data_IF_730538492643
#
_entry.id   IF_730538492643
#
_cell.length_a   1.000
_cell.length_b   1.000
_cell.length_c   1.000
_cell.angle_alpha   90.00
_cell.angle_beta   90.00
_cell.angle_gamma   90.00
#
_symmetry.space_group_name_H-M   'P 1'
#
loop_
_entity.id
_entity.type
_entity.pdbx_description
1 polymer ?
#
# COMPACT_ATOMS: atom_id res chain seq x y z
N UNK A 1 15.27 18.24 9.28
CA UNK A 1 15.83 17.06 8.45
C UNK A 1 16.00 17.66 7.05
N UNK A 2 16.97 17.29 6.80
CA UNK A 2 17.75 18.31 5.82
C UNK A 2 17.68 17.06 4.19
N UNK A 3 18.07 17.98 3.14
CA UNK A 3 18.28 17.15 1.76
C UNK A 3 19.13 15.76 1.61
N UNK A 4 19.66 15.90 1.99
CA UNK A 4 20.26 15.04 1.62
C UNK A 4 20.49 13.97 2.55
N UNK A 5 19.47 14.09 3.88
CA UNK A 5 18.72 13.11 4.72
C UNK A 5 18.03 12.19 4.05
N UNK A 6 16.99 12.79 3.72
CA UNK A 6 15.56 12.53 2.36
C UNK A 6 16.10 11.48 1.30
N UNK A 7 17.46 12.45 0.46
CA UNK A 7 17.48 11.36 -0.22
C UNK A 7 18.24 10.36 0.37
N UNK A 8 19.27 9.94 0.98
CA UNK A 8 19.54 8.60 1.29
C UNK A 8 18.88 7.88 1.88
N UNK A 9 17.35 8.29 2.84
CA UNK A 9 16.58 7.77 3.09
C UNK A 9 15.66 7.07 2.01
N UNK A 10 15.66 7.98 0.41
CA UNK A 10 15.19 7.55 -0.46
C UNK A 10 15.63 6.38 -1.02
N UNK A 11 17.10 6.24 -0.91
CA UNK A 11 18.10 5.32 -1.46
C UNK A 11 17.98 4.00 -1.01
N UNK A 12 18.11 4.08 0.87
CA UNK A 12 17.84 3.02 1.59
C UNK A 12 17.20 3.40 3.02
N UNK A 13 15.69 2.99 2.64
CA UNK A 13 14.89 3.01 3.71
C UNK A 13 14.90 2.34 5.06
N UNK A 14 15.95 1.54 4.72
CA UNK A 14 16.39 0.97 6.33
C UNK A 14 17.06 1.46 6.87
N UNK A 15 17.76 2.74 6.61
CA UNK A 15 18.65 3.92 7.61
C UNK A 15 17.42 4.71 8.26
N UNK A 16 16.42 4.75 8.16
CA UNK A 16 15.28 4.82 9.41
C UNK A 16 15.19 5.06 10.89
N UNK A 17 15.34 5.79 11.71
CA UNK A 17 15.34 5.52 12.81
C UNK A 17 13.41 5.88 13.66
N UNK A 18 13.34 5.40 14.64
CA UNK A 18 12.27 5.53 15.10
C UNK A 18 12.18 6.98 15.38
N UNK A 19 13.21 7.95 15.96
CA UNK A 19 12.99 9.65 16.25
C UNK A 19 12.56 10.46 14.54
N UNK A 20 12.87 9.79 13.30
CA UNK A 20 12.49 9.83 12.21
C UNK A 20 10.63 10.30 11.80
N UNK A 21 10.17 9.14 12.29
CA UNK A 21 8.62 8.58 12.26
C UNK A 21 7.94 10.26 12.29
N UNK A 22 7.92 11.37 13.77
CA UNK A 22 7.17 12.10 13.89
C UNK A 22 7.40 13.35 12.77
N UNK A 23 8.83 13.34 12.53
CA UNK A 23 9.39 14.30 11.28
C UNK A 23 9.15 13.91 9.91
N UNK A 24 8.56 12.62 9.45
CA UNK A 24 7.86 12.41 8.66
C UNK A 24 6.67 12.23 8.51
N UNK A 25 5.86 12.45 9.71
CA UNK A 25 4.44 12.60 9.76
C UNK A 25 3.99 14.15 8.87
N UNK A 26 5.15 14.87 9.60
CA UNK A 26 4.69 16.40 9.47
C UNK A 26 5.41 16.76 7.86
N UNK A 27 6.15 16.57 7.71
CA UNK A 27 6.40 16.28 6.08
C UNK A 27 5.28 16.11 5.10
N UNK A 28 4.59 14.72 5.34
CA UNK A 28 3.83 14.37 4.29
C UNK A 28 2.08 15.09 4.83
N UNK A 29 2.06 15.58 5.99
CA UNK A 29 0.90 16.26 5.77
C UNK A 29 1.40 17.89 5.38
N UNK A 30 2.54 19.00 5.59
CA UNK A 30 3.09 19.40 4.75
C UNK A 30 2.94 19.61 3.82
N UNK A 31 2.93 18.82 2.87
CA UNK A 31 3.57 18.34 1.43
C UNK A 31 2.48 16.99 0.77
N UNK A 32 1.19 17.11 0.58
CA UNK A 32 0.56 16.18 0.67
C UNK A 32 0.08 16.01 -0.82
N UNK A 33 1.05 16.43 -1.97
CA UNK A 33 1.22 16.62 -2.89
C UNK A 33 2.28 15.87 -3.41
N UNK A 34 3.43 15.42 -2.68
CA UNK A 34 5.00 14.95 -2.80
C UNK A 34 4.55 13.50 -1.96
N UNK A 35 4.27 12.25 -2.99
CA UNK A 35 3.72 10.59 -2.83
C UNK A 35 5.45 10.82 -2.04
N UNK A 36 6.21 11.17 -2.01
CA UNK A 36 7.90 10.51 -1.40
C UNK A 36 7.97 10.76 0.05
N UNK A 37 7.11 11.82 0.47
CA UNK A 37 7.54 12.14 1.91
C UNK A 37 6.37 11.11 2.74
N UNK A 38 5.31 10.83 1.92
CA UNK A 38 4.07 9.87 2.67
C UNK A 38 4.26 8.44 2.48
N UNK A 39 5.29 7.69 1.41
CA UNK A 39 6.28 6.59 0.88
C UNK A 39 7.13 6.40 2.46
N UNK A 40 7.99 7.42 2.30
CA UNK A 40 9.00 7.25 3.83
C UNK A 40 8.23 6.93 5.02
N UNK A 41 6.90 8.15 4.97
CA UNK A 41 6.57 7.57 6.68
C UNK A 41 5.72 6.83 6.67
N UNK A 42 5.08 5.57 5.34
CA UNK A 42 4.71 4.76 5.54
C UNK A 42 5.66 3.56 5.91
N UNK A 43 6.53 3.45 5.17
CA UNK A 43 8.18 2.65 5.46
C UNK A 43 8.60 2.93 7.17
N UNK A 44 8.44 4.29 7.57
CA UNK A 44 8.89 4.23 8.59
C UNK A 44 7.21 3.29 9.53
N UNK A 45 6.19 3.92 9.34
CA UNK A 45 5.08 3.46 10.38
C UNK A 45 5.13 1.48 10.34
N UNK A 46 5.45 1.21 8.73
CA UNK A 46 5.82 -0.29 8.78
C UNK A 46 6.72 -1.04 9.54
N UNK A 47 7.88 -0.23 9.68
CA UNK A 47 8.98 -0.78 10.55
C UNK A 47 9.15 -0.45 11.75
N UNK A 48 8.45 0.57 13.01
CA UNK A 48 8.52 1.29 13.62
C UNK A 48 7.43 0.85 14.68
N UNK A 49 5.87 1.02 13.79
CA UNK A 49 4.84 0.81 14.29
C UNK A 49 3.86 0.28 13.36
N UNK A 50 3.86 -1.16 13.16
CA UNK A 50 3.34 -1.90 12.45
C UNK A 50 1.86 -1.53 12.44
N UNK A 51 1.55 -1.54 13.59
CA UNK A 51 0.12 -2.02 14.21
C UNK A 51 -1.00 -0.56 14.03
N UNK A 52 -0.26 0.13 13.55
CA UNK A 52 -0.59 1.44 12.74
C UNK A 52 -0.66 1.55 11.60
N UNK A 53 -0.27 0.75 10.48
CA UNK A 53 -0.07 0.72 8.96
C UNK A 53 -1.43 0.96 8.35
N UNK A 54 -2.12 -0.09 8.95
CA UNK A 54 -3.53 0.44 7.81
C UNK A 54 -4.12 1.13 8.07
N UNK A 55 -3.95 2.34 9.64
CA UNK A 55 -4.30 3.27 9.81
C UNK A 55 -3.62 4.78 8.58
N UNK A 56 -2.22 4.41 8.85
CA UNK A 56 -1.80 5.31 8.00
C UNK A 56 -1.94 4.94 6.52
N UNK A 57 -1.84 4.13 5.53
CA UNK A 57 -2.30 3.92 4.71
C UNK A 57 -3.60 4.39 4.30
N UNK A 58 -4.56 4.35 5.04
CA UNK A 58 -6.36 5.02 4.65
C UNK A 58 -6.00 6.47 4.99
N UNK A 59 -4.97 6.59 5.32
CA UNK A 59 -4.63 8.55 5.43
C UNK A 59 -3.63 8.88 4.30
N UNK A 60 -2.76 8.38 3.72
CA UNK A 60 -1.76 8.52 3.55
C UNK A 60 -1.99 7.87 1.58
N UNK A 61 -2.33 6.70 1.92
CA UNK A 61 -2.05 5.70 0.64
C UNK A 61 -2.56 6.32 -0.97
N UNK A 62 -3.88 7.56 -0.57
CA UNK A 62 -4.31 8.22 -1.69
C UNK A 62 -3.00 9.53 -2.26
N UNK A 63 -2.33 9.71 -1.50
CA UNK A 63 -0.95 10.80 -1.83
C UNK A 63 -0.48 10.03 -2.77
N UNK A 64 0.35 8.35 -2.83
CA UNK A 64 0.93 7.78 -3.60
C UNK A 64 0.17 7.38 -5.17
N UNK A 65 0.59 8.73 -6.26
CA UNK A 65 0.20 8.39 -7.37
C UNK A 65 0.08 7.15 -8.11
N UNK A 66 1.41 6.52 -7.83
CA UNK A 66 1.60 5.06 -8.23
C UNK A 66 1.49 4.36 -7.45
N UNK A 67 0.13 3.39 -8.13
CA UNK A 67 -0.78 2.19 -7.32
C UNK A 67 0.06 1.36 -7.77
N UNK A 68 0.98 1.27 -8.94
CA UNK A 68 2.38 -0.34 -8.93
C UNK A 68 3.09 -0.25 -7.37
N UNK A 69 3.71 1.18 -7.31
CA UNK A 69 4.59 0.93 -6.09
C UNK A 69 3.92 0.80 -4.71
N UNK A 70 2.45 1.54 -4.71
CA UNK A 70 1.57 0.92 -3.63
C UNK A 70 1.58 -0.36 -3.58
N UNK A 71 0.89 -1.41 -4.42
CA UNK A 71 1.04 -2.48 -4.17
C UNK A 71 2.22 -3.39 -3.96
N UNK A 72 3.37 -3.00 -4.41
CA UNK A 72 4.76 -3.16 -4.45
C UNK A 72 4.99 -3.52 -2.75
N UNK A 73 4.53 -2.02 -2.37
CA UNK A 73 4.38 -1.85 -0.72
C UNK A 73 3.95 -2.45 0.20
N UNK A 74 2.62 -2.24 -0.06
CA UNK A 74 1.67 -3.07 0.83
C UNK A 74 2.19 -4.86 0.62
N UNK A 75 2.57 -5.35 -0.36
CA UNK A 75 2.84 -6.69 -0.40
C UNK A 75 4.27 -6.84 -0.67
N UNK A 76 5.13 -6.33 -0.58
CA UNK A 76 6.58 -6.37 -0.26
C UNK A 76 6.71 -7.86 0.25
N UNK A 77 5.97 -7.37 1.11
CA UNK A 77 6.31 -8.76 2.69
C UNK A 77 5.68 -10.53 2.02
N UNK A 78 5.33 -10.25 1.08
CA UNK A 78 4.09 -11.40 0.77
C UNK A 78 4.92 -11.97 -0.73
N UNK A 79 5.92 -11.52 -1.21
CA UNK A 79 6.56 -12.38 -2.56
C UNK A 79 7.52 -13.66 -2.10
N UNK A 80 7.77 -13.56 -0.87
CA UNK A 80 8.47 -15.22 -0.07
C UNK A 80 7.89 -15.75 -0.16
N UNK A 81 6.53 -16.08 -0.35
CA UNK A 81 6.15 -17.37 -0.52
C UNK A 81 4.64 -17.10 -1.18
N UNK A 82 4.26 -17.22 -2.32
CA UNK A 82 3.19 -17.73 -3.24
C UNK A 82 2.80 -17.84 -4.39
N UNK A 83 3.92 -18.71 -5.53
CA UNK A 83 3.97 -18.98 -6.78
C UNK A 83 2.35 -19.19 -6.82
N UNK A 84 1.51 -18.04 -7.59
CA UNK A 84 0.25 -18.04 -8.32
C UNK A 84 0.41 -18.13 -9.33
N UNK A 85 0.35 -19.47 -10.20
CA UNK A 85 -0.07 -20.15 -11.12
C UNK A 85 -1.25 -19.40 -11.71
N UNK A 86 -1.47 -18.68 -12.66
CA UNK A 86 -1.73 -17.82 -13.56
C UNK A 86 -2.79 -19.06 -14.10
N UNK A 87 -4.01 -19.85 -13.92
CA UNK A 87 -5.05 -21.02 -14.68
C UNK A 87 -5.92 -19.44 -15.15
N UNK A 88 -5.87 -19.45 -16.91
CA UNK A 88 -7.16 -18.64 -17.08
C UNK A 88 -8.54 -18.81 -17.09
N UNK A 89 -8.87 -17.81 -16.28
CA UNK A 89 -10.14 -17.94 -15.95
C UNK A 89 -11.30 -17.95 -17.45
N UNK A 90 -11.92 -19.09 -17.53
CA UNK A 90 -13.10 -19.10 -18.51
C UNK A 90 -14.18 -18.40 -18.44
N UNK A 91 -14.72 -17.42 -18.43
CA UNK A 91 -16.02 -16.82 -17.78
C UNK A 91 -17.21 -17.65 -18.25
N UNK A 92 -17.95 -18.75 -17.78
CA UNK A 92 -18.98 -19.80 -18.00
C UNK A 92 -20.02 -18.19 -17.24
N UNK A 93 -20.89 -17.72 -17.89
CA UNK A 93 -22.12 -16.97 -17.20
C UNK A 93 -23.81 -18.11 -17.44
N UNK A 94 -23.88 -17.96 -16.08
CA UNK A 94 -24.93 -18.97 -15.74
C UNK A 94 -25.62 -18.08 -14.60
N UNK A 95 -27.36 -17.72 -14.35
CA UNK A 95 -28.18 -18.67 -14.84
C UNK A 95 -29.05 -17.35 -14.05
N UNK A 96 -30.74 -17.55 -15.23
CA UNK A 96 -31.79 -17.67 -14.22
C UNK A 96 -33.03 -18.10 -14.95
N UNK A 97 -33.04 -19.13 -14.59
CA UNK A 97 -34.36 -19.78 -15.10
C UNK A 97 -35.50 -19.73 -13.88
N UNK A 98 -36.45 -19.01 -14.31
CA UNK A 98 -38.22 -19.13 -13.42
C UNK A 98 -38.56 -19.94 -14.04
N UNK A 99 -38.67 -21.23 -13.68
CA UNK A 99 -39.82 -22.69 -14.26
C UNK A 99 -41.38 -21.93 -13.35
N UNK A 100 -42.19 -21.57 -14.05
CA UNK A 100 -43.60 -21.86 -13.26
C UNK A 100 -43.88 -22.93 -13.88
N UNK A 101 -44.46 -24.31 -13.13
CA UNK A 101 -44.63 -25.58 -13.21
C UNK A 101 -46.35 -25.44 -12.66
N UNK A 102 -47.27 -24.95 -13.93
CA UNK A 102 -48.34 -26.52 -13.81
C UNK A 102 -49.49 -26.39 -12.80
N UNK A 103 -50.57 -25.63 -13.03
CA UNK A 103 -52.15 -26.17 -12.45
C UNK A 103 -53.05 -26.50 -13.75
N UNK A 104 -53.46 -27.96 -14.22
CA UNK A 104 -54.94 -28.49 -14.42
C UNK A 104 -55.48 -28.32 -15.61
#
# INVERSE_FOLDING_TARGET
>A
MNLDQITAYIEDPSLLDASTLPVLKDLAEKHPFSSIYSLLYLNAVARFNSVSLDEALNEHAYQLNDRKKLYQFVHSDFETTTTIQSTPIENEVIIEAVAEIEQA
#
